data_IF_294291684123
#
_entry.id   IF_294291684123
#
_cell.length_a   1.000
_cell.length_b   1.000
_cell.length_c   1.000
_cell.angle_alpha   90.00
_cell.angle_beta   90.00
_cell.angle_gamma   90.00
#
_symmetry.space_group_name_H-M   'P 1'
#
loop_
_entity.id
_entity.type
_entity.pdbx_description
1 polymer ?
#
# COMPACT_ATOMS: atom_id res chain seq x y z
N UNK A 1 10.58 -7.03 19.49
CA UNK A 1 10.48 -7.09 18.25
C UNK A 1 10.64 -8.32 17.72
N UNK A 2 9.35 -8.82 17.04
CA UNK A 2 9.49 -10.26 16.68
C UNK A 2 9.49 -9.65 14.94
N UNK A 3 9.87 -10.74 14.38
CA UNK A 3 10.09 -10.64 12.58
C UNK A 3 8.90 -12.26 12.66
N UNK A 4 7.65 -11.70 11.32
CA UNK A 4 7.35 -12.92 11.02
C UNK A 4 7.46 -13.13 9.75
N UNK A 5 8.40 -13.97 9.14
CA UNK A 5 8.88 -14.13 8.08
C UNK A 5 7.19 -15.02 7.58
N UNK A 6 7.08 -13.92 5.88
CA UNK A 6 5.77 -14.45 5.14
C UNK A 6 6.78 -15.41 3.87
N UNK A 7 6.52 -17.04 4.05
CA UNK A 7 7.22 -17.78 2.91
C UNK A 7 5.68 -17.58 1.87
N UNK A 8 6.20 -17.40 0.75
CA UNK A 8 5.56 -17.72 -0.71
C UNK A 8 5.89 -18.45 -1.29
N UNK A 9 5.92 -19.91 -1.52
CA UNK A 9 6.16 -20.90 -2.71
C UNK A 9 7.20 -21.32 -2.81
N UNK A 10 7.84 -21.27 -1.13
CA UNK A 10 8.90 -22.13 -1.10
C UNK A 10 10.60 -21.82 -1.99
N UNK A 11 10.24 -21.02 -3.42
CA UNK A 11 11.49 -20.81 -3.79
C UNK A 11 11.69 -19.11 -3.45
N UNK A 12 12.76 -18.39 -3.28
CA UNK A 12 12.93 -17.10 -2.72
C UNK A 12 12.38 -16.15 -4.06
N UNK A 13 11.14 -15.25 -4.44
CA UNK A 13 10.86 -14.59 -5.31
C UNK A 13 11.11 -13.16 -5.13
N UNK A 14 11.74 -12.42 -5.86
CA UNK A 14 12.08 -10.86 -5.51
C UNK A 14 11.07 -9.83 -5.54
N UNK A 15 10.35 -9.21 -4.66
CA UNK A 15 9.58 -8.23 -3.65
C UNK A 15 9.84 -7.23 -4.41
N UNK A 16 11.31 -6.89 -4.33
CA UNK A 16 11.87 -5.33 -5.20
C UNK A 16 12.34 -5.49 -6.23
N UNK A 17 11.40 -4.98 -7.50
CA UNK A 17 11.86 -4.76 -8.90
C UNK A 17 12.14 -3.65 -9.10
N UNK A 18 12.32 -2.21 -7.80
CA UNK A 18 12.67 -0.79 -8.81
C UNK A 18 11.58 -0.26 -9.44
N UNK A 19 11.96 0.50 -10.90
CA UNK A 19 11.83 0.51 -11.87
C UNK A 19 11.49 -0.53 -13.14
N UNK A 20 12.07 -1.81 -12.98
CA UNK A 20 12.14 -2.69 -13.75
C UNK A 20 11.01 -3.92 -13.90
N UNK A 21 9.61 -3.15 -13.52
CA UNK A 21 7.88 -3.36 -13.70
C UNK A 21 7.34 -2.36 -13.05
N UNK A 22 6.48 -2.28 -13.79
CA UNK A 22 5.13 -1.28 -13.56
C UNK A 22 4.24 -1.49 -12.78
N UNK A 23 3.78 -3.13 -13.00
CA UNK A 23 3.01 -3.46 -11.86
C UNK A 23 3.16 -4.34 -11.22
N UNK A 24 2.72 -4.57 -9.98
CA UNK A 24 2.95 -5.08 -8.80
C UNK A 24 2.35 -6.80 -9.13
N UNK A 25 3.51 -7.37 -9.08
CA UNK A 25 3.40 -9.00 -9.26
C UNK A 25 2.30 -9.65 -8.30
N UNK A 26 1.68 -10.70 -8.62
CA UNK A 26 0.47 -11.52 -7.82
C UNK A 26 1.31 -11.72 -6.15
N UNK A 27 2.76 -11.95 -5.92
CA UNK A 27 3.47 -12.17 -4.67
C UNK A 27 3.35 -10.83 -4.13
N UNK A 28 3.45 -9.70 -5.07
CA UNK A 28 3.58 -8.35 -4.14
C UNK A 28 2.30 -8.11 -3.55
N UNK A 29 1.16 -8.13 -4.54
CA UNK A 29 -0.53 -8.04 -4.03
C UNK A 29 -0.73 -8.56 -2.60
N UNK A 30 -0.37 -10.09 -2.86
CA UNK A 30 -0.26 -10.92 -1.68
C UNK A 30 0.41 -10.58 -0.59
N UNK A 31 1.44 -9.59 -0.48
CA UNK A 31 2.20 -9.49 0.81
C UNK A 31 1.56 -8.36 1.29
N UNK A 32 1.28 -7.32 -0.04
CA UNK A 32 0.29 -5.83 0.63
C UNK A 32 -1.11 -6.56 1.28
N UNK A 33 -1.90 -7.40 0.94
CA UNK A 33 -3.07 -7.76 1.00
C UNK A 33 -2.49 -8.44 2.87
N UNK A 34 -1.85 -9.05 2.88
CA UNK A 34 -2.05 -9.38 4.55
C UNK A 34 -1.40 -7.92 5.09
N UNK A 35 -0.28 -7.17 4.84
CA UNK A 35 0.27 -6.30 5.25
C UNK A 35 -1.06 -5.00 5.42
N UNK A 36 -1.79 -4.64 4.72
CA UNK A 36 -2.91 -3.67 4.61
C UNK A 36 -4.12 -4.05 5.04
N UNK A 37 -4.56 -5.42 4.81
CA UNK A 37 -6.11 -6.03 5.03
C UNK A 37 -7.33 -5.99 4.11
N UNK A 38 -7.00 -4.45 3.45
CA UNK A 38 -7.93 -4.25 2.66
C UNK A 38 -7.11 -2.93 2.26
N UNK A 39 -8.12 -1.95 2.05
CA UNK A 39 -8.22 -0.60 1.46
C UNK A 39 -7.30 0.09 2.68
N UNK A 40 -6.11 0.76 2.45
CA UNK A 40 -5.39 1.44 3.57
C UNK A 40 -6.11 2.73 3.94
N UNK A 41 -6.94 3.35 3.46
CA UNK A 41 -7.42 4.55 3.48
C UNK A 41 -8.16 4.81 4.58
N UNK A 42 -8.51 5.40 5.25
CA UNK A 42 -9.23 5.70 6.94
C UNK A 42 -10.48 5.69 6.72
N UNK A 43 -10.93 4.66 7.72
CA UNK A 43 -12.20 4.07 7.45
C UNK A 43 -12.84 3.53 6.50
N UNK A 44 -12.33 2.95 5.74
CA UNK A 44 -12.48 2.01 4.77
C UNK A 44 -12.81 0.67 5.19
N UNK A 45 -13.83 0.07 4.55
CA UNK A 45 -14.13 -1.14 4.80
C UNK A 45 -13.76 -2.15 3.96
N UNK A 46 -13.62 -1.91 2.72
CA UNK A 46 -12.86 -2.65 1.29
C UNK A 46 -12.43 -3.40 1.85
N UNK A 47 -12.47 -4.86 1.29
CA UNK A 47 -11.43 -6.11 1.70
C UNK A 47 -10.33 -6.46 0.30
N UNK A 48 -9.07 -6.94 0.55
CA UNK A 48 -8.62 -6.99 -0.50
C UNK A 48 -8.52 -7.13 -2.38
N UNK A 49 -9.67 -7.95 -2.07
CA UNK A 49 -10.51 -8.51 -3.62
C UNK A 49 -10.71 -7.57 -4.17
N UNK A 50 -11.06 -6.29 -3.19
CA UNK A 50 -12.08 -5.00 -4.11
C UNK A 50 -10.38 -4.06 -3.87
N UNK A 51 -9.50 -4.17 -4.18
CA UNK A 51 -8.46 -3.31 -4.17
C UNK A 51 -7.18 -3.06 -5.33
N UNK A 52 -6.97 -2.60 -5.55
CA UNK A 52 -5.80 -1.96 -6.24
C UNK A 52 -4.78 -1.62 -5.73
N UNK A 53 -3.62 -2.41 -6.25
CA UNK A 53 -2.25 -2.02 -5.81
C UNK A 53 -1.70 -0.53 -5.94
N UNK A 54 -1.90 0.16 -5.77
CA UNK A 54 -1.43 1.99 -5.73
C UNK A 54 0.18 1.77 -5.52
N UNK A 55 0.72 2.65 -6.25
CA UNK A 55 2.37 3.01 -6.09
C UNK A 55 1.84 4.94 -5.49
N UNK A 56 2.59 4.92 -4.30
CA UNK A 56 2.94 5.75 -3.36
C UNK A 56 3.38 7.47 -3.90
N UNK A 57 4.35 6.87 -4.77
CA UNK A 57 5.44 7.96 -5.62
C UNK A 57 4.72 6.86 -7.08
N UNK A 58 4.25 7.86 -7.27
CA UNK A 58 3.69 7.60 -9.05
C UNK A 58 4.50 7.80 -9.81
N UNK A 59 4.10 5.77 -10.22
CA UNK A 59 5.29 5.13 -11.19
C UNK A 59 6.23 6.16 -12.16
N UNK A 60 5.05 7.14 -12.81
CA UNK A 60 5.66 8.35 -14.47
C UNK A 60 6.64 8.79 -13.58
N UNK A 61 6.74 9.05 -12.54
CA UNK A 61 8.27 10.59 -12.02
C UNK A 61 9.19 9.83 -10.97
N UNK A 62 9.14 7.95 -11.17
CA UNK A 62 10.48 7.09 -10.92
C UNK A 62 9.94 6.72 -9.41
N UNK A 63 8.25 6.07 -9.09
CA UNK A 63 8.12 5.55 -8.22
C UNK A 63 8.03 3.88 -8.87
N UNK A 64 8.83 3.39 -7.29
CA UNK A 64 9.13 1.78 -7.62
C UNK A 64 8.16 0.86 -7.11
N UNK A 65 8.42 -0.46 -8.04
CA UNK A 65 7.08 -1.23 -7.68
C UNK A 65 7.95 -2.31 -6.74
N UNK A 66 8.04 -1.96 -5.32
CA UNK A 66 8.60 -2.23 -4.10
C UNK A 66 7.75 -2.65 -3.11
N UNK A 67 7.63 -3.51 -1.98
CA UNK A 67 6.47 -3.40 -0.97
C UNK A 67 6.49 -1.90 -0.38
N UNK A 68 7.65 -1.36 -0.16
CA UNK A 68 7.87 0.21 0.83
C UNK A 68 7.28 0.80 0.00
N UNK A 69 7.06 0.81 -1.22
CA UNK A 69 6.60 2.07 -2.21
C UNK A 69 4.96 1.72 -2.47
N UNK A 70 4.53 1.15 -2.20
CA UNK A 70 3.26 0.63 -2.43
C UNK A 70 2.05 0.20 -1.56
N UNK A 71 0.41 0.26 -1.69
CA UNK A 71 -0.65 -0.19 -1.23
C UNK A 71 -1.84 -0.30 -1.43
N UNK A 72 -2.72 -1.05 -0.75
CA UNK A 72 -3.90 -1.15 -1.32
C UNK A 72 -4.83 0.19 -1.15
N UNK A 73 -5.72 0.70 -2.04
CA UNK A 73 -6.58 1.35 -2.39
C UNK A 73 -7.51 0.59 -3.71
N UNK A 74 -9.04 0.97 -2.21
CA UNK A 74 -10.42 0.14 -3.77
C UNK A 74 -10.04 1.56 -4.69
N UNK A 75 -11.32 1.32 -5.79
CA UNK A 75 -11.22 1.92 -6.78
C UNK A 75 -11.50 3.82 -6.48
N UNK A 76 -12.81 3.53 -5.73
CA UNK A 76 -13.06 5.02 -5.13
C UNK A 76 -11.77 6.13 -4.30
N UNK A 77 -11.20 4.86 -3.54
CA UNK A 77 -9.84 6.17 -3.30
C UNK A 77 -9.20 6.30 -3.90
N UNK A 78 -8.60 5.03 -4.52
CA UNK A 78 -7.52 5.69 -5.70
C UNK A 78 -7.49 6.48 -6.32
N UNK A 79 -8.69 6.95 -6.90
CA UNK A 79 -9.04 7.88 -7.75
C UNK A 79 -9.10 9.11 -6.25
N UNK A 80 -9.81 9.55 -5.22
CA UNK A 80 -9.98 10.17 -4.13
C UNK A 80 -8.45 10.68 -3.81
N UNK A 81 -7.60 9.76 -4.09
CA UNK A 81 -6.55 10.20 -3.25
C UNK A 81 -5.87 10.92 -4.55
N UNK A 82 -5.47 10.28 -5.75
CA UNK A 82 -5.10 11.33 -6.41
C UNK A 82 -5.85 12.54 -7.11
N UNK A 83 -7.14 12.58 -7.31
CA UNK A 83 -7.77 13.66 -7.28
C UNK A 83 -8.00 14.95 -6.51
N UNK A 84 -7.67 14.53 -5.20
CA UNK A 84 -7.57 15.27 -3.88
C UNK A 84 -6.07 15.92 -3.61
N UNK A 85 -5.58 15.25 -3.63
CA UNK A 85 -3.60 15.27 -3.74
C UNK A 85 -3.30 15.15 -2.11
N UNK A 86 -3.95 13.97 -2.04
CA UNK A 86 -4.46 13.49 -0.65
C UNK A 86 -2.30 12.91 -0.62
N UNK A 87 -2.01 13.22 0.74
CA UNK A 87 -0.49 13.17 1.35
C UNK A 87 -0.48 11.57 2.16
N UNK A 88 0.98 11.27 1.99
CA UNK A 88 1.16 9.81 2.75
C UNK A 88 2.42 10.03 3.15
N UNK A 89 2.19 8.93 3.95
CA UNK A 89 4.22 8.18 4.49
C UNK A 89 3.74 6.74 4.39
N UNK A 90 4.97 5.93 4.98
CA UNK A 90 5.01 4.85 5.71
C UNK A 90 5.26 5.44 7.10
N UNK A 91 4.74 4.67 7.96
CA UNK A 91 4.90 4.65 9.34
C UNK A 91 5.95 3.34 9.55
N UNK A 92 6.56 3.43 11.03
CA UNK A 92 7.74 2.71 11.53
C UNK A 92 7.21 1.24 11.25
N UNK A 93 5.87 0.70 11.69
CA UNK A 93 5.55 -0.40 11.16
C UNK A 93 5.65 -0.75 9.33
N UNK A 94 5.14 0.28 9.00
CA UNK A 94 5.38 -0.06 7.75
C UNK A 94 3.92 0.11 6.88
N UNK A 95 2.99 0.50 7.71
CA UNK A 95 1.97 0.59 7.19
C UNK A 95 1.34 2.49 6.99
N UNK A 96 0.73 2.42 5.14
CA UNK A 96 0.44 3.87 5.05
C UNK A 96 -0.24 4.67 6.05
N UNK A 97 -0.18 5.99 6.12
CA UNK A 97 -0.74 7.20 6.78
C UNK A 97 -1.02 8.04 5.90
N UNK A 98 -2.59 8.64 5.39
CA UNK A 98 -2.99 9.16 5.18
C UNK A 98 -3.25 10.70 6.17
N UNK A 99 -3.56 11.97 4.78
CA UNK A 99 -3.65 13.04 5.35
C UNK A 99 -4.06 13.66 4.41
N UNK A 100 -5.34 14.77 4.57
CA UNK A 100 -5.49 15.92 3.24
C UNK A 100 -4.43 16.81 3.10
N UNK A 101 -4.45 17.66 2.12
CA UNK A 101 -3.12 18.60 1.75
C UNK A 101 -3.00 19.79 2.59
N UNK A 102 -2.19 19.81 3.00
CA UNK A 102 -2.02 21.07 3.95
C UNK A 102 -2.83 20.47 5.77
N UNK A 103 -3.25 19.07 5.93
CA UNK A 103 -3.64 18.88 7.56
C UNK A 103 -2.07 18.26 7.89
N UNK A 104 -2.03 18.51 9.53
CA UNK A 104 -1.26 17.83 10.52
C UNK A 104 -1.40 16.79 11.14
N UNK A 105 -2.50 16.49 10.81
CA UNK A 105 -2.96 14.89 11.10
C UNK A 105 -2.69 13.66 10.42
N UNK A 106 -1.92 13.15 10.90
CA UNK A 106 -2.07 11.67 9.86
C UNK A 106 -3.23 10.73 10.46
N UNK A 107 -3.83 9.92 9.66
CA UNK A 107 -4.68 8.98 9.62
C UNK A 107 -4.55 7.89 9.03
N UNK A 108 -4.76 6.87 9.64
CA UNK A 108 -4.97 5.22 9.92
C UNK A 108 -6.45 4.75 9.40
N UNK A 109 -6.15 3.60 8.40
CA UNK A 109 -7.25 2.39 8.58
C UNK A 109 -7.13 1.66 9.81
N UNK A 110 -8.09 1.95 11.24
CA UNK A 110 -8.19 0.88 12.34
C UNK A 110 -8.30 -0.08 12.23
N UNK A 111 -9.42 -0.66 11.13
CA UNK A 111 -10.21 -1.48 10.72
C UNK A 111 -9.35 -3.09 10.22
N UNK A 112 -8.51 -3.27 9.93
CA UNK A 112 -7.50 -4.59 9.37
C UNK A 112 -6.58 -4.51 10.76
N UNK A 113 -6.41 -3.82 12.01
CA UNK A 113 -5.30 -3.11 12.72
C UNK A 113 -5.39 -2.85 13.81
N UNK A 114 -5.89 -2.94 15.46
CA UNK A 114 -6.19 -1.67 16.25
C UNK A 114 -5.14 -1.53 16.48
#
# INVERSE_FOLDING_TARGET
MGIIPMVLDGTSLPLDYGQSKRYFTKYQRIALANRDGGCSFPTCDRPPEWTEAHHLTPYSVGGKTDLTEGTLLCTRHHHHVHDHHWEHHIAPDGHVEWRPPGHTTWQRNARYRP
#
